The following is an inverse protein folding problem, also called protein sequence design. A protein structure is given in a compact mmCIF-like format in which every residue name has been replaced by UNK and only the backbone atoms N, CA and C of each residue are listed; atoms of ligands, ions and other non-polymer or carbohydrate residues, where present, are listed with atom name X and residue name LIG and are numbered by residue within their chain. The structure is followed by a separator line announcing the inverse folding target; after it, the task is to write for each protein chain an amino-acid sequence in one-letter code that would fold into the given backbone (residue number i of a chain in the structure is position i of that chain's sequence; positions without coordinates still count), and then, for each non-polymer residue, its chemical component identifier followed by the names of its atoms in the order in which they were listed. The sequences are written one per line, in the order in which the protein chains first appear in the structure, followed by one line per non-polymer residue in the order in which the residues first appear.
data_IF_761964898522
#
_entry.id   IF_761964898522
#
_cell.length_a   1.000
_cell.length_b   1.000
_cell.length_c   1.000
_cell.angle_alpha   90.00
_cell.angle_beta   90.00
_cell.angle_gamma   90.00
#
_symmetry.space_group_name_H-M   'P 1'
#
loop_
_entity.id
_entity.type
_entity.pdbx_description
1 polymer ?
#
# COMPACT_ATOMS: atom_id res chain seq x y z
N UNK A 1 30.63 -8.11 -7.12
CA UNK A 1 30.33 -8.59 -8.01
C UNK A 1 29.80 -10.34 -7.73
N UNK A 2 29.25 -10.17 -6.43
CA UNK A 2 28.89 -11.83 -5.86
C UNK A 2 27.96 -11.31 -4.52
N UNK A 3 27.16 -10.10 -4.85
CA UNK A 3 25.82 -9.96 -4.04
C UNK A 3 24.33 -9.76 -4.66
N UNK A 4 25.07 -9.56 -6.12
CA UNK A 4 24.10 -9.37 -6.90
C UNK A 4 23.00 -10.59 -7.37
N UNK A 5 23.56 -11.97 -6.85
CA UNK A 5 23.10 -12.98 -7.42
C UNK A 5 22.20 -14.00 -6.15
N UNK A 6 22.53 -13.56 -5.02
CA UNK A 6 22.37 -13.95 -3.77
C UNK A 6 21.20 -13.42 -3.61
N UNK A 7 20.31 -11.86 -4.02
CA UNK A 7 19.08 -11.62 -3.63
C UNK A 7 18.40 -11.63 -4.90
N UNK A 8 18.43 -12.06 -6.07
CA UNK A 8 18.21 -13.06 -7.18
C UNK A 8 17.24 -14.29 -6.78
N UNK A 9 18.48 -14.91 -6.21
CA UNK A 9 17.57 -16.32 -6.05
C UNK A 9 16.67 -16.23 -4.96
N UNK A 10 17.03 -15.52 -4.04
CA UNK A 10 15.74 -15.89 -2.98
C UNK A 10 14.22 -14.91 -3.48
N UNK A 11 14.39 -13.98 -4.41
CA UNK A 11 12.77 -13.51 -4.67
C UNK A 11 12.70 -14.50 -5.69
N UNK A 12 13.62 -15.21 -6.74
CA UNK A 12 13.10 -16.07 -7.05
C UNK A 12 12.73 -17.37 -6.61
N UNK A 13 12.73 -17.76 -5.42
CA UNK A 13 12.46 -18.70 -4.47
C UNK A 13 11.33 -18.46 -3.77
N UNK A 14 10.89 -16.89 -3.34
CA UNK A 14 9.53 -16.93 -2.92
C UNK A 14 8.59 -16.48 -3.66
N UNK A 15 8.65 -16.47 -5.09
CA UNK A 15 7.78 -16.33 -6.40
C UNK A 15 7.27 -17.57 -6.57
N UNK A 16 8.46 -18.55 -6.57
CA UNK A 16 8.07 -20.15 -6.75
C UNK A 16 7.05 -20.64 -5.65
N UNK A 17 7.36 -20.72 -4.36
CA UNK A 17 6.55 -20.79 -3.21
C UNK A 17 4.86 -20.26 -3.27
N UNK A 18 5.07 -19.22 -3.60
CA UNK A 18 3.63 -18.63 -3.81
C UNK A 18 2.78 -19.26 -5.12
N UNK A 19 3.40 -20.09 -6.07
CA UNK A 19 2.81 -20.48 -7.45
C UNK A 19 2.36 -21.82 -6.87
N UNK A 20 2.87 -22.62 -6.08
CA UNK A 20 2.15 -24.08 -5.34
C UNK A 20 1.50 -23.94 -4.68
N UNK A 21 1.34 -22.67 -3.73
CA UNK A 21 0.48 -23.23 -2.57
C UNK A 21 -0.83 -22.23 -3.14
N UNK A 22 -2.17 -22.99 -2.94
CA UNK A 22 -3.62 -22.47 -3.31
C UNK A 22 -3.45 -21.21 -2.61
N UNK A 23 -3.94 -19.71 -3.35
CA UNK A 23 -4.44 -19.11 -1.57
C UNK A 23 -5.49 -19.36 -0.99
N UNK A 24 -4.97 -18.94 0.14
CA UNK A 24 -6.51 -19.44 1.72
C UNK A 24 -7.42 -18.26 1.45
N UNK A 25 -6.90 -16.98 0.90
CA UNK A 25 -7.76 -15.96 0.48
C UNK A 25 -6.98 -15.13 -0.23
N UNK A 26 -7.56 -14.49 -1.18
CA UNK A 26 -7.03 -13.48 -2.29
C UNK A 26 -8.31 -12.29 -2.92
N UNK A 27 -7.92 -11.44 -3.08
CA UNK A 27 -8.83 -10.94 -3.67
C UNK A 27 -8.23 -9.48 -4.92
N UNK A 28 -9.01 -9.19 -6.05
CA UNK A 28 -9.11 -8.63 -6.91
C UNK A 28 -9.80 -7.42 -7.21
N UNK A 29 -9.26 -6.26 -7.00
CA UNK A 29 -10.14 -5.03 -7.39
C UNK A 29 -9.51 -3.75 -8.69
N UNK A 30 -10.12 -3.20 -8.61
CA UNK A 30 -10.39 -1.54 -9.97
C UNK A 30 -10.92 -0.58 -9.05
N UNK A 31 -10.03 -0.08 -8.87
CA UNK A 31 -10.82 1.81 -8.31
C UNK A 31 -10.41 2.81 -9.55
N UNK A 32 -11.64 3.38 -9.76
CA UNK A 32 -11.30 4.86 -10.00
C UNK A 32 -11.59 5.66 -9.17
N UNK A 33 -10.39 6.97 -9.15
CA UNK A 33 -10.65 8.11 -8.74
C UNK A 33 -10.22 9.29 -9.57
N UNK A 34 -10.89 10.61 -8.89
CA UNK A 34 -11.29 11.64 -9.59
C UNK A 34 -11.20 12.47 -8.63
N UNK A 35 -10.27 13.62 -8.64
CA UNK A 35 -10.15 14.64 -7.41
C UNK A 35 -9.40 15.62 -8.15
N UNK A 36 -9.42 16.91 -7.51
CA UNK A 36 -8.69 18.18 -7.37
C UNK A 36 -7.79 18.52 -6.32
N UNK A 37 -6.69 19.80 -6.41
CA UNK A 37 -6.41 20.27 -5.17
C UNK A 37 -5.37 19.25 -4.95
N UNK A 38 -4.80 18.77 -5.95
CA UNK A 38 -3.08 17.96 -5.72
C UNK A 38 -2.12 18.98 -5.94
N UNK A 39 -0.93 18.69 -5.08
CA UNK A 39 0.15 19.75 -4.61
C UNK A 39 1.28 18.67 -5.93
N UNK A 40 2.06 19.48 -6.06
CA UNK A 40 3.31 19.52 -7.05
C UNK A 40 3.81 19.27 -8.21
N UNK A 41 2.44 18.36 -8.52
CA UNK A 41 2.34 17.75 -10.07
C UNK A 41 0.85 18.86 -10.59
N UNK A 42 0.16 17.88 -11.06
CA UNK A 42 -1.68 18.74 -10.97
C UNK A 42 -2.35 18.96 -10.40
N UNK A 43 -2.86 19.82 -10.39
CA UNK A 43 -4.02 20.30 -9.70
C UNK A 43 -5.34 19.31 -9.62
N UNK A 44 -5.59 19.01 -10.89
CA UNK A 44 -6.35 17.82 -11.22
C UNK A 44 -6.00 16.58 -11.60
N UNK A 45 -6.31 15.34 -11.25
CA UNK A 45 -6.20 14.10 -11.25
C UNK A 45 -7.00 13.06 -11.85
N UNK A 46 -6.75 11.87 -12.40
CA UNK A 46 -7.65 11.00 -12.43
C UNK A 46 -6.95 9.76 -12.11
N UNK A 47 -7.25 8.97 -11.40
CA UNK A 47 -6.34 7.54 -10.94
C UNK A 47 -7.16 5.98 -11.29
N UNK A 48 -6.36 5.38 -12.29
CA UNK A 48 -7.20 3.89 -11.79
C UNK A 48 -6.15 3.29 -11.25
N UNK A 49 -6.49 2.43 -10.18
CA UNK A 49 -5.74 1.67 -9.15
C UNK A 49 -6.12 0.42 -9.70
N UNK A 50 -5.42 -0.68 -9.83
CA UNK A 50 -5.85 -2.19 -9.81
C UNK A 50 -4.95 -2.32 -8.47
N UNK A 51 -5.51 -3.58 -7.75
CA UNK A 51 -5.04 -4.15 -6.27
C UNK A 51 -5.04 -5.87 -6.61
N UNK A 52 -4.38 -6.42 -5.75
CA UNK A 52 -4.24 -7.52 -5.83
C UNK A 52 -3.44 -8.09 -4.16
N UNK A 53 -4.51 -8.98 -3.68
CA UNK A 53 -4.09 -9.27 -2.13
C UNK A 53 -4.11 -10.55 -2.05
N UNK A 54 -3.23 -11.32 -1.62
CA UNK A 54 -3.28 -12.98 -1.35
C UNK A 54 -2.50 -13.58 -0.08
N UNK A 55 -3.15 -14.21 0.22
CA UNK A 55 -2.80 -14.83 1.43
C UNK A 55 -2.20 -16.57 1.48
N UNK A 56 -1.43 -16.82 1.43
CA UNK A 56 -1.06 -18.38 1.55
C UNK A 56 -1.09 -18.85 2.91
N UNK A 57 -0.23 -20.33 3.17
CA UNK A 57 -0.01 -20.89 4.46
C UNK A 57 1.10 -20.30 4.93
N UNK A 58 2.39 -19.36 4.28
CA UNK A 58 3.65 -19.03 4.84
C UNK A 58 4.03 -17.76 4.76
N UNK A 59 2.62 -17.05 3.98
CA UNK A 59 2.86 -15.75 3.46
C UNK A 59 1.89 -14.70 3.07
N UNK A 60 1.68 -14.00 3.28
CA UNK A 60 0.97 -12.97 2.11
C UNK A 60 1.70 -12.09 1.30
N UNK A 61 0.99 -11.29 0.60
CA UNK A 61 1.47 -10.20 -1.03
C UNK A 61 0.20 -9.57 -1.23
N UNK A 62 0.51 -8.11 -0.93
CA UNK A 62 -0.12 -6.98 -1.79
C UNK A 62 0.34 -6.65 -2.79
N UNK A 63 -0.06 -6.08 -3.95
CA UNK A 63 0.42 -5.16 -5.19
C UNK A 63 -0.75 -4.30 -5.64
N UNK A 64 -0.06 -2.90 -5.97
CA UNK A 64 -1.43 -2.37 -6.67
C UNK A 64 -0.45 -1.45 -7.20
N UNK A 65 -1.12 -1.27 -8.41
CA UNK A 65 -0.80 -0.65 -10.02
C UNK A 65 -1.49 0.78 -9.76
N UNK A 66 -1.12 1.91 -9.81
CA UNK A 66 -1.38 3.52 -10.27
C UNK A 66 -1.29 3.69 -11.70
N UNK A 67 -2.29 4.09 -12.58
CA UNK A 67 -2.11 4.85 -13.75
C UNK A 67 -3.00 6.17 -13.56
N UNK A 68 -1.73 6.90 -13.45
CA UNK A 68 -2.07 8.49 -13.11
C UNK A 68 -2.77 9.47 -14.32
N UNK A 69 -3.24 10.34 -14.36
CA UNK A 69 -3.32 11.36 -15.49
C UNK A 69 -3.88 12.57 -14.73
N UNK A 70 -3.09 13.41 -15.10
CA UNK A 70 -3.34 14.98 -14.52
C UNK A 70 -4.09 15.84 -15.90
N UNK A 71 -4.15 17.09 -15.20
CA UNK A 71 -5.23 18.17 -16.21
C UNK A 71 -4.63 18.91 -17.33
N UNK A 72 -2.76 18.63 -16.96
CA UNK A 72 -1.95 19.04 -18.10
C UNK A 72 -1.08 17.74 -19.19
N UNK A 73 -2.22 16.78 -19.37
CA UNK A 73 -1.66 15.64 -19.97
C UNK A 73 -0.11 14.62 -19.44
N UNK A 74 -0.13 15.03 -17.85
CA UNK A 74 1.12 14.71 -17.18
C UNK A 74 0.07 13.18 -16.76
N UNK A 75 1.37 12.20 -17.05
CA UNK A 75 1.08 10.53 -16.96
C UNK A 75 2.10 10.23 -16.03
N UNK A 76 1.78 9.28 -15.20
CA UNK A 76 2.85 8.74 -14.06
C UNK A 76 2.27 7.48 -13.86
N UNK A 77 3.09 5.95 -13.95
CA UNK A 77 2.34 5.46 -13.67
C UNK A 77 3.22 4.17 -11.99
N UNK A 78 2.88 4.25 -11.00
CA UNK A 78 3.36 4.07 -10.03
C UNK A 78 2.89 2.50 -9.43
N UNK A 79 4.04 2.15 -9.20
CA UNK A 79 3.40 0.98 -7.98
C UNK A 79 4.22 -0.11 -7.05
N UNK A 80 3.55 -0.95 -6.39
CA UNK A 80 4.36 -1.59 -5.26
C UNK A 80 3.83 -3.02 -5.33
N UNK A 81 4.90 -4.04 -5.22
CA UNK A 81 5.22 -5.34 -4.87
C UNK A 81 5.54 -5.41 -3.31
N UNK A 82 4.54 -5.92 -2.74
CA UNK A 82 4.92 -6.71 -0.90
C UNK A 82 4.46 -7.34 -0.39
N UNK A 83 5.37 -8.56 -0.92
CA UNK A 83 5.19 -9.90 -0.13
C UNK A 83 5.70 -10.04 0.86
N UNK A 84 5.40 -10.39 2.18
CA UNK A 84 5.76 -10.57 3.60
C UNK A 84 5.42 -12.41 3.93
N UNK A 85 6.65 -12.51 4.88
CA UNK A 85 7.12 -13.98 4.94
C UNK A 85 6.63 -14.19 6.77
N UNK A 86 5.44 -14.95 6.94
CA UNK A 86 5.00 -15.10 8.60
C UNK A 86 5.99 -15.92 9.00
N UNK A 87 7.23 -15.47 10.13
CA UNK A 87 7.42 -16.31 10.96
C UNK A 87 6.75 -16.94 11.90
N UNK A 88 5.66 -16.72 12.56
CA UNK A 88 5.09 -17.98 12.94
C UNK A 88 4.72 -18.93 12.37
N UNK A 89 4.19 -18.93 11.05
CA UNK A 89 3.70 -20.02 10.66
C UNK A 89 5.21 -21.15 9.77
N UNK A 90 6.23 -20.40 9.26
CA UNK A 90 7.50 -20.77 8.76
C UNK A 90 8.38 -21.40 9.80
N UNK A 91 8.72 -21.20 11.71
CA UNK A 91 9.50 -21.55 12.65
C UNK A 91 8.02 -22.60 13.38
N UNK A 92 6.56 -22.72 13.00
CA UNK A 92 5.88 -23.68 13.60
C UNK A 92 5.39 -22.83 15.20
N UNK A 93 6.18 -21.70 15.29
CA UNK A 93 6.31 -21.33 17.08
C UNK A 93 5.07 -20.00 16.67
N UNK A 94 4.04 -20.30 18.11
CA UNK A 94 3.36 -18.94 18.59
C UNK A 94 4.36 -17.57 18.66
N UNK A 95 4.00 -16.60 17.54
CA UNK A 95 4.88 -15.17 17.89
C UNK A 95 3.68 -14.37 18.21
N UNK A 96 3.06 -14.69 19.39
CA UNK A 96 1.85 -13.29 19.58
C UNK A 96 2.13 -12.82 20.79
N UNK A 97 2.03 -11.46 21.24
CA UNK A 97 1.64 -11.10 22.06
C UNK A 97 1.43 -9.39 22.11
N UNK A 98 0.75 -9.26 23.18
CA UNK A 98 -0.11 -7.99 23.25
C UNK A 98 -0.98 -8.12 22.22
N UNK A 99 -1.33 -6.91 20.99
CA UNK A 99 -1.98 -6.82 20.11
C UNK A 99 -1.31 -7.47 19.13
N UNK A 100 -0.23 -7.93 18.98
CA UNK A 100 0.76 -8.40 17.60
C UNK A 100 0.05 -10.19 17.62
N UNK A 101 -0.42 -10.41 16.63
CA UNK A 101 -0.50 -11.90 16.52
C UNK A 101 0.08 -12.65 15.49
N UNK A 102 1.29 -11.97 14.86
CA UNK A 102 2.28 -12.63 13.92
C UNK A 102 3.41 -11.46 13.65
N UNK A 103 4.43 -11.94 13.36
CA UNK A 103 5.46 -10.83 13.21
C UNK A 103 6.04 -11.87 11.90
N UNK A 104 6.21 -11.22 10.82
CA UNK A 104 6.40 -10.97 9.48
C UNK A 104 8.07 -10.32 8.96
N UNK A 105 8.70 -11.18 7.83
CA UNK A 105 9.43 -10.50 7.05
C UNK A 105 8.84 -9.69 6.12
N UNK A 106 9.39 -7.95 6.42
CA UNK A 106 8.30 -7.56 5.01
C UNK A 106 9.12 -7.37 4.34
N UNK A 107 8.85 -6.81 3.00
CA UNK A 107 9.83 -6.41 1.59
C UNK A 107 8.53 -5.67 1.29
N UNK A 108 9.10 -4.60 0.12
CA UNK A 108 8.29 -4.18 -0.59
C UNK A 108 9.18 -3.63 -1.81
N UNK A 109 8.96 -3.68 -3.28
CA UNK A 109 9.13 -3.00 -4.30
C UNK A 109 8.16 -1.96 -4.66
N UNK A 110 9.12 -0.85 -4.50
CA UNK A 110 8.40 0.35 -5.33
C UNK A 110 8.63 0.75 -6.45
N UNK A 111 8.20 1.14 -7.51
CA UNK A 111 8.51 1.66 -8.77
C UNK A 111 7.80 2.66 -9.44
N UNK A 112 8.12 3.62 -9.60
CA UNK A 112 7.53 5.24 -10.70
C UNK A 112 7.99 4.88 -11.85
N UNK A 113 7.31 5.51 -12.72
CA UNK A 113 7.56 6.38 -14.12
C UNK A 113 6.94 7.15 -14.52
N UNK A 114 7.40 8.03 -14.68
CA UNK A 114 6.70 9.05 -14.84
C UNK A 114 7.40 10.50 -15.98
N UNK A 115 7.62 10.97 -16.22
CA UNK A 115 8.09 12.59 -16.96
C UNK A 115 9.25 13.44 -16.05
N UNK A 116 9.16 13.42 -14.69
CA UNK A 116 10.14 13.97 -14.10
C UNK A 116 10.74 13.00 -13.28
N UNK A 117 10.36 11.82 -12.74
CA UNK A 117 11.18 10.95 -11.55
C UNK A 117 11.22 9.33 -12.11
N UNK A 118 11.74 8.70 -12.49
CA UNK A 118 11.58 7.33 -12.35
C UNK A 118 12.62 6.80 -11.70
N UNK A 119 12.41 5.81 -10.82
CA UNK A 119 12.82 4.73 -9.63
C UNK A 119 12.43 3.53 -9.45
N UNK A 120 13.27 2.92 -8.84
CA UNK A 120 12.84 1.53 -7.99
C UNK A 120 13.84 1.44 -6.70
N UNK A 121 12.96 1.51 -5.79
CA UNK A 121 12.95 1.35 -4.50
C UNK A 121 13.02 0.02 -3.89
N UNK A 122 13.67 -0.57 -3.04
CA UNK A 122 13.57 -1.24 -2.40
C UNK A 122 13.34 -1.57 -0.89
N UNK A 123 12.78 -2.23 -0.27
CA UNK A 123 12.10 -1.79 1.36
C UNK A 123 12.19 -3.34 1.74
N UNK A 124 12.99 -3.59 2.88
CA UNK A 124 13.03 -4.20 3.99
C UNK A 124 13.14 -4.35 5.04
N UNK A 125 12.28 -5.52 6.06
CA UNK A 125 11.89 -4.87 7.48
C UNK A 125 11.34 -6.28 8.12
N UNK A 126 10.79 -5.87 8.94
CA UNK A 126 9.68 -6.74 9.82
C UNK A 126 8.63 -5.64 10.08
N UNK A 127 7.18 -6.60 9.75
CA UNK A 127 5.96 -6.14 9.94
C UNK A 127 5.60 -7.15 11.46
N UNK A 128 4.31 -6.52 11.81
CA UNK A 128 3.51 -6.93 12.66
C UNK A 128 1.84 -7.04 12.62
N UNK A 129 1.17 -8.10 12.21
CA UNK A 129 -0.02 -7.96 12.30
C UNK A 129 -0.83 -8.25 13.17
N UNK A 130 -1.47 -7.40 13.64
CA UNK A 130 -2.33 -6.80 14.79
C UNK A 130 -3.71 -7.57 14.97
N UNK A 131 -4.09 -7.89 16.33
CA UNK A 131 -5.78 -8.16 16.70
C UNK A 131 -6.02 -6.58 17.50
N UNK A 132 -6.64 -6.01 16.45
CA UNK A 132 -7.74 -5.08 17.01
C UNK A 132 -8.96 -5.04 16.75
N UNK A 133 -9.74 -4.93 18.15
CA UNK A 133 -11.19 -5.25 18.25
C UNK A 133 -11.55 -4.20 16.94
N UNK A 134 -12.56 -4.54 16.52
CA UNK A 134 -13.75 -3.63 15.17
C UNK A 134 -13.06 -3.42 13.95
N UNK A 135 -11.25 -3.56 14.03
CA UNK A 135 -10.64 -3.96 12.67
C UNK A 135 -10.49 -4.98 12.16
N UNK A 136 -11.05 -5.36 10.90
CA UNK A 136 -10.52 -6.38 9.52
C UNK A 136 -9.55 -6.61 9.78
N UNK A 137 -8.60 -5.95 9.56
CA UNK A 137 -6.96 -5.78 9.45
C UNK A 137 -6.51 -4.91 10.21
N UNK A 138 -5.49 -4.85 10.81
CA UNK A 138 -4.32 -3.55 11.06
C UNK A 138 -2.78 -4.37 10.73
N UNK A 139 -1.92 -3.65 10.13
CA UNK A 139 -0.57 -4.31 10.37
C UNK A 139 0.82 -2.98 10.35
N UNK A 140 1.60 -2.82 10.81
CA UNK A 140 2.42 -1.69 10.99
C UNK A 140 3.57 -2.60 10.36
N UNK A 141 4.68 -1.67 9.34
CA UNK A 141 5.60 -2.21 8.87
C UNK A 141 6.78 -1.55 9.04
N UNK A 142 8.20 -1.84 9.51
CA UNK A 142 9.30 -0.65 9.34
C UNK A 142 10.29 -1.62 8.37
N UNK A 143 10.63 -0.21 7.61
CA UNK A 143 11.30 -0.55 6.72
C UNK A 143 12.60 0.05 6.80
N UNK A 144 14.09 -0.68 6.41
CA UNK A 144 15.28 0.14 5.90
C UNK A 144 14.88 0.24 4.50
N UNK A 145 14.59 1.32 4.04
CA UNK A 145 14.56 1.77 2.53
C UNK A 145 16.04 2.15 1.45
N UNK A 146 15.62 1.56 0.63
CA UNK A 146 17.02 1.42 -0.52
C UNK A 146 16.49 2.29 -1.65
N UNK A 147 16.73 3.66 -1.63
CA UNK A 147 16.28 4.34 -2.84
C UNK A 147 17.26 4.62 -3.46
N UNK A 148 16.51 4.70 -4.67
CA UNK A 148 17.56 4.87 -5.93
C UNK A 148 18.40 6.57 -6.31
N UNK A 149 17.01 7.32 -6.23
CA UNK A 149 16.79 8.74 -6.67
C UNK A 149 17.53 9.60 -4.97
N UNK A 150 17.41 8.92 -4.40
CA UNK A 150 18.18 10.20 -2.41
C UNK A 150 18.89 8.88 -1.72
N UNK A 151 19.39 9.14 -0.69
CA UNK A 151 19.83 7.99 0.01
C UNK A 151 18.86 7.72 0.64
N UNK A 152 19.18 5.89 1.35
CA UNK A 152 18.85 5.29 2.02
C UNK A 152 18.36 5.59 3.31
N UNK A 153 16.92 5.63 3.72
CA UNK A 153 16.71 5.89 4.71
C UNK A 153 15.77 4.81 5.73
N UNK A 154 14.56 5.17 6.33
CA UNK A 154 13.31 4.73 7.41
C UNK A 154 12.23 4.92 6.82
N UNK A 155 11.52 3.59 6.67
CA UNK A 155 9.58 3.72 6.51
C UNK A 155 9.35 3.16 7.12
N UNK A 156 7.83 3.33 8.05
CA UNK A 156 6.90 2.80 8.50
C UNK A 156 5.51 2.98 7.64
N UNK A 157 5.36 1.90 7.53
CA UNK A 157 3.85 1.81 6.67
C UNK A 157 2.50 0.82 8.13
N UNK A 158 1.79 1.64 8.35
CA UNK A 158 0.66 1.21 8.79
C UNK A 158 -0.71 0.97 7.77
N UNK A 159 -1.19 -0.19 7.93
CA UNK A 159 -2.37 -0.34 7.20
C UNK A 159 -3.67 -0.88 7.93
N UNK A 160 -4.92 -0.55 7.64
CA UNK A 160 -6.09 -0.87 8.39
C UNK A 160 -7.47 -1.20 7.52
N UNK A 161 -8.20 -1.78 8.16
CA UNK A 161 -9.46 -1.86 7.20
C UNK A 161 -10.62 -1.64 8.54
N UNK A 162 -11.61 -0.98 8.30
CA UNK A 162 -12.33 -1.17 9.54
C UNK A 162 -14.20 -0.98 8.85
N UNK A 163 -14.74 -2.18 9.00
CA UNK A 163 -15.96 -2.32 8.78
C UNK A 163 -17.10 -2.00 9.78
N UNK A 164 -18.06 -1.22 9.29
CA UNK A 164 -19.03 -0.95 10.05
C UNK A 164 -20.35 -0.58 9.36
N UNK A 165 -21.27 -0.64 9.63
CA UNK A 165 -23.32 -0.48 9.91
C UNK A 165 -23.65 0.25 10.21
N UNK A 166 -24.94 1.64 9.28
CA UNK A 166 -25.55 1.96 9.42
C UNK A 166 -27.07 1.79 9.21
N UNK A 167 -27.48 1.38 9.95
CA UNK A 167 -29.05 0.71 9.58
C UNK A 167 -28.78 -0.43 8.92
N UNK A 168 -29.18 -0.35 7.73
CA UNK A 168 -29.42 -1.41 6.71
C UNK A 168 -27.67 -1.44 5.82
N UNK A 169 -26.93 -0.36 5.87
CA UNK A 169 -26.04 -0.24 4.96
C UNK A 169 -24.90 -0.64 5.53
N UNK A 170 -23.54 -0.81 4.42
CA UNK A 170 -22.43 -1.86 5.12
C UNK A 170 -21.40 -0.50 4.79
N UNK A 171 -20.62 -0.30 5.33
CA UNK A 171 -19.39 0.60 5.37
C UNK A 171 -17.84 0.00 5.85
N UNK A 172 -17.33 0.49 4.60
CA UNK A 172 -15.82 0.22 5.08
C UNK A 172 -14.98 1.58 5.24
N UNK A 173 -14.15 1.45 6.28
CA UNK A 173 -13.00 2.52 6.45
C UNK A 173 -11.75 2.29 6.31
N UNK A 174 -10.59 2.34 5.26
CA UNK A 174 -9.90 1.16 5.01
C UNK A 174 -8.77 2.19 4.64
N UNK A 175 -7.40 1.81 4.70
CA UNK A 175 -6.35 3.24 4.03
C UNK A 175 -4.97 2.78 4.75
N UNK A 176 -4.45 3.48 4.75
CA UNK A 176 -3.02 3.80 4.93
C UNK A 176 -1.79 4.61 5.72
N UNK A 177 -0.84 4.81 6.42
CA UNK A 177 -0.18 5.76 6.72
C UNK A 177 1.38 5.52 6.47
N UNK A 178 2.02 5.61 5.43
CA UNK A 178 3.32 6.02 5.40
C UNK A 178 3.44 7.17 5.84
N UNK A 179 5.31 7.04 6.88
CA UNK A 179 5.70 7.78 7.71
C UNK A 179 7.47 7.54 7.16
N UNK A 180 8.61 8.09 6.44
CA UNK A 180 9.92 8.09 6.66
C UNK A 180 10.61 9.14 7.04
N UNK A 181 11.89 9.26 7.21
CA UNK A 181 12.90 9.32 7.91
C UNK A 181 13.40 10.58 7.14
N UNK A 182 13.60 12.03 7.67
CA UNK A 182 14.74 12.82 6.36
C UNK A 182 15.53 12.73 6.54
N UNK A 183 16.36 12.73 5.40
CA UNK A 183 18.08 12.76 5.03
C UNK A 183 18.49 13.97 4.92
N UNK A 184 19.70 14.03 4.91
CA UNK A 184 20.68 15.09 4.73
C UNK A 184 21.75 14.67 3.71
N UNK A 185 21.19 14.90 2.43
CA UNK A 185 22.48 14.49 1.39
C UNK A 185 22.67 15.94 0.74
N UNK A 186 23.19 15.57 -0.58
CA UNK A 186 23.17 16.43 -1.71
C UNK A 186 21.96 17.22 -2.22
N UNK A 187 20.78 16.30 -2.18
CA UNK A 187 19.44 16.68 -2.61
C UNK A 187 18.52 16.24 -0.98
N UNK A 188 18.09 17.50 -0.29
CA UNK A 188 17.61 17.50 0.96
C UNK A 188 16.18 16.81 0.98
N UNK A 189 16.08 15.39 1.49
CA UNK A 189 14.88 14.91 1.49
C UNK A 189 13.97 15.30 3.13
N UNK A 190 13.08 16.00 3.09
CA UNK A 190 11.95 16.23 4.06
C UNK A 190 11.72 14.96 5.08
N UNK A 191 11.58 14.46 6.10
CA UNK A 191 10.71 13.78 6.93
C UNK A 191 9.39 13.93 5.89
N UNK A 192 8.59 12.76 5.60
CA UNK A 192 7.25 12.81 4.81
C UNK A 192 6.31 12.06 5.62
N UNK A 193 4.93 12.34 5.61
CA UNK A 193 3.91 11.70 6.26
C UNK A 193 2.49 11.73 5.27
N UNK A 194 2.30 10.42 4.66
CA UNK A 194 0.91 10.22 3.73
C UNK A 194 0.11 9.52 4.50
N UNK A 195 -1.24 10.10 4.73
CA UNK A 195 -2.22 9.29 5.13
C UNK A 195 -3.16 9.23 4.10
N UNK A 196 -3.28 7.98 3.31
CA UNK A 196 -4.54 8.22 2.69
C UNK A 196 -6.07 7.01 3.35
N UNK A 197 -6.92 7.50 3.36
CA UNK A 197 -8.31 7.11 4.23
C UNK A 197 -9.57 6.71 3.03
N UNK A 198 -9.66 5.80 2.53
CA UNK A 198 -11.35 5.19 1.38
C UNK A 198 -12.14 5.03 2.50
N UNK A 199 -12.96 6.13 2.32
CA UNK A 199 -14.23 5.79 3.04
C UNK A 199 -15.46 5.92 2.23
N UNK A 200 -16.01 3.85 1.89
CA UNK A 200 -16.56 3.54 0.86
C UNK A 200 -17.94 3.03 1.53
N UNK A 201 -19.11 2.71 0.77
CA UNK A 201 -20.05 2.53 1.04
C UNK A 201 -20.80 1.05 -0.18
N UNK A 202 -21.08 0.26 0.68
CA UNK A 202 -21.27 -0.90 -0.41
C UNK A 202 -22.54 -0.51 -1.22
N UNK A 203 -22.41 -0.33 -2.28
CA UNK A 203 -23.62 -0.09 -3.37
C UNK A 203 -24.00 -0.97 -3.89
N UNK A 204 -23.25 -2.33 -3.83
CA UNK A 204 -23.13 -3.36 -4.77
C UNK A 204 -24.24 -4.10 -4.40
N UNK A 205 -24.76 -4.37 -2.94
CA UNK A 205 -25.71 -5.35 -2.40
C UNK A 205 -27.09 -4.60 -2.89
N UNK A 206 -27.21 -3.67 -3.40
CA UNK A 206 -28.37 -3.29 -3.78
C UNK A 206 -28.55 -3.43 -5.48
N UNK A 207 -27.32 -4.27 -6.03
CA UNK A 207 -27.51 -5.00 -7.25
C UNK A 207 -27.91 -5.94 -7.34
N UNK A 208 -26.95 -6.72 -6.58
CA UNK A 208 -27.06 -8.76 -6.15
C UNK A 208 -26.20 -8.62 -4.76
N UNK A 209 -26.80 -9.97 -3.84
CA UNK A 209 -25.68 -10.18 -3.08
C UNK A 209 -24.81 -10.16 -2.98
N UNK A 210 -23.91 -10.79 -4.29
CA UNK A 210 -22.48 -11.25 -4.89
C UNK A 210 -21.58 -9.91 -5.10
N UNK A 211 -22.44 -8.49 -5.31
CA UNK A 211 -21.68 -7.31 -5.82
C UNK A 211 -21.54 -6.55 -5.24
N UNK A 212 -19.71 -6.69 -5.30
CA UNK A 212 -18.81 -5.95 -4.45
C UNK A 212 -18.79 -4.65 -5.28
N UNK A 213 -19.52 -3.77 -5.07
CA UNK A 213 -19.33 -2.54 -5.77
C UNK A 213 -19.23 -1.43 -4.52
N UNK A 214 -18.72 -0.46 -4.66
CA UNK A 214 -18.10 0.64 -3.51
C UNK A 214 -18.31 2.03 -4.05
N UNK A 215 -18.95 3.03 -3.58
CA UNK A 215 -19.03 4.02 -3.58
C UNK A 215 -18.39 4.86 -2.50
N UNK A 216 -17.95 5.83 -2.85
CA UNK A 216 -17.32 6.52 -1.73
C UNK A 216 -16.03 8.04 -2.23
N UNK A 217 -15.22 8.23 -0.82
CA UNK A 217 -14.60 9.25 -1.22
C UNK A 217 -13.26 8.52 -0.80
N UNK A 218 -12.04 9.01 -1.46
CA UNK A 218 -10.81 8.68 -0.57
C UNK A 218 -9.75 10.61 -0.30
N UNK A 219 -9.52 10.39 0.74
CA UNK A 219 -8.97 11.68 1.22
C UNK A 219 -7.81 11.35 1.82
N UNK A 220 -6.71 12.01 1.28
CA UNK A 220 -5.53 11.57 1.29
C UNK A 220 -4.66 13.32 1.82
N UNK A 221 -3.89 13.01 2.97
CA UNK A 221 -2.97 14.01 3.78
C UNK A 221 -1.89 13.56 3.55
N UNK A 222 -0.73 14.62 2.89
CA UNK A 222 0.65 14.53 3.10
C UNK A 222 1.24 15.84 3.12
N UNK A 223 2.38 15.44 4.60
CA UNK A 223 3.03 16.51 4.49
C UNK A 223 4.40 16.43 4.07
N UNK A 224 5.55 17.04 3.53
CA UNK A 224 6.16 16.98 2.98
C UNK A 224 6.28 16.06 1.28
N UNK A 225 5.57 16.43 0.51
CA UNK A 225 4.82 15.13 -0.41
C UNK A 225 6.44 15.33 -0.57
N UNK A 226 6.69 13.77 -1.85
CA UNK A 226 8.18 13.40 -1.93
C UNK A 226 9.40 13.62 -1.75
N UNK A 227 9.20 13.69 -0.22
CA UNK A 227 10.75 14.49 0.67
C UNK A 227 10.58 15.93 0.19
N UNK A 228 9.51 16.87 -0.53
CA UNK A 228 9.98 18.38 -0.57
C UNK A 228 9.30 19.11 0.39
N UNK A 229 10.01 19.59 0.99
CA UNK A 229 9.66 20.54 2.73
C UNK A 229 8.25 21.97 2.47
N UNK A 230 7.40 21.62 2.74
CA UNK A 230 6.66 22.44 3.24
C UNK A 230 5.43 22.23 1.66
N UNK A 231 5.51 21.09 1.28
CA UNK A 231 4.44 20.78 -0.23
C UNK A 231 3.83 19.75 0.90
N UNK A 232 2.53 20.51 1.13
CA UNK A 232 1.74 19.58 1.90
C UNK A 232 0.16 19.86 1.48
N UNK A 233 -0.27 18.40 0.55
CA UNK A 233 -1.61 18.03 0.11
C UNK A 233 -2.70 17.67 1.10
N UNK A 234 -3.51 17.95 0.94
CA UNK A 234 -4.87 17.63 1.61
C UNK A 234 -5.82 17.68 0.35
N UNK A 235 -6.27 16.27 -0.42
CA UNK A 235 -7.01 16.33 -1.29
C UNK A 235 -8.09 15.14 -0.68
N UNK A 236 -9.56 15.06 -1.54
CA UNK A 236 -10.26 14.29 -1.37
C UNK A 236 -11.18 14.28 -2.80
N UNK A 237 -11.07 12.47 -3.21
CA UNK A 237 -11.21 12.52 -4.50
C UNK A 237 -12.59 11.81 -4.48
N UNK A 238 -13.23 11.76 -5.40
CA UNK A 238 -14.25 10.84 -5.84
C UNK A 238 -13.67 9.44 -5.97
N UNK A 239 -14.69 8.16 -5.61
CA UNK A 239 -14.63 6.59 -5.37
C UNK A 239 -15.20 5.82 -6.37
N UNK A 240 -14.91 4.94 -6.90
CA UNK A 240 -15.36 3.64 -7.89
C UNK A 240 -14.44 3.03 -7.17
N UNK A 241 -14.93 1.61 -6.33
CA UNK A 241 -14.67 0.32 -6.39
C UNK A 241 -14.96 -0.69 -6.88
N UNK A 242 -14.85 -1.65 -7.39
CA UNK A 242 -15.26 -3.22 -7.85
C UNK A 242 -14.01 -3.82 -7.52
N UNK A 243 -14.41 -4.74 -6.63
CA UNK A 243 -14.08 -6.33 -6.36
C UNK A 243 -14.52 -7.38 -7.12
N UNK A 244 -13.45 -8.31 -8.03
CA UNK A 244 -14.31 -9.22 -8.74
C UNK A 244 -14.60 -10.65 -7.60
#
# INVERSE_FOLDING_TARGET
MKLTHFFATCTLASTAALTQAAPIWQDFSVTGLYGENYEVIDDQQTTMTVEYAAKVKYADVFFFADRMRGGDDHKSTYFELSPRLSLGEVTGQKLAFGPVKDVLVSTTWEANNDDFSNFDNFLYGVGFDLDIPYFQYASVNFYRANNELQKDDYQMTLTYGVPFKLGSEDFLVDGFLDWSTAEKDTVAHASELNWTTQWKWNAGKHISPDTRLYLGIEHSVWNNKFGIQNANENNVSALVKYHF
#
